data_IF_411634151775
#
_entry.id   IF_411634151775
#
_cell.length_a   1.000
_cell.length_b   1.000
_cell.length_c   1.000
_cell.angle_alpha   90.00
_cell.angle_beta   90.00
_cell.angle_gamma   90.00
#
_symmetry.space_group_name_H-M   'P 1'
#
loop_
_entity.id
_entity.type
_entity.pdbx_description
1 polymer ?
#
# COMPACT_ATOMS: atom_id res chain seq x y z
N UNK A 1 2.56 8.10 1.60
CA UNK A 1 1.93 7.23 2.23
C UNK A 1 1.60 6.28 0.86
N UNK A 2 0.41 5.95 0.24
CA UNK A 2 0.51 5.36 -0.68
C UNK A 2 0.99 5.54 -1.71
N UNK A 3 1.13 7.06 -2.15
CA UNK A 3 2.32 7.46 -2.91
C UNK A 3 3.50 7.24 -3.28
N UNK A 4 3.78 7.04 -2.61
CA UNK A 4 5.14 5.84 -2.24
C UNK A 4 5.41 4.65 -2.82
N UNK A 5 3.83 3.69 -2.71
CA UNK A 5 4.02 2.56 -3.06
C UNK A 5 3.78 2.65 -4.47
N UNK A 6 3.14 3.56 -5.25
CA UNK A 6 3.18 3.58 -6.55
C UNK A 6 3.24 2.98 -8.32
N UNK A 7 2.89 2.08 -7.98
CA UNK A 7 4.09 0.47 -8.51
C UNK A 7 3.62 1.05 -10.62
N UNK A 8 2.88 1.49 -10.73
CA UNK A 8 2.64 2.45 -11.92
C UNK A 8 3.04 3.39 -12.75
N UNK A 9 3.95 4.31 -11.62
CA UNK A 9 3.95 5.66 -12.02
C UNK A 9 2.67 6.47 -11.94
N UNK A 10 1.97 6.51 -11.73
CA UNK A 10 0.71 7.74 -11.90
C UNK A 10 0.44 8.47 -10.96
N UNK A 11 1.25 8.18 -9.70
CA UNK A 11 0.79 9.10 -7.94
C UNK A 11 0.83 10.64 -8.55
N UNK A 12 1.32 11.33 -9.69
CA UNK A 12 1.85 12.38 -10.32
C UNK A 12 0.86 12.60 -11.14
N UNK A 13 -0.10 12.21 -11.77
CA UNK A 13 -1.28 12.30 -12.77
C UNK A 13 -2.39 12.81 -12.26
N UNK A 14 -2.78 14.18 -12.04
CA UNK A 14 -4.08 14.19 -11.25
C UNK A 14 -5.38 13.38 -11.78
N UNK A 15 -5.16 13.18 -13.27
CA UNK A 15 -6.40 12.05 -13.68
C UNK A 15 -6.36 10.64 -13.41
N UNK A 16 -5.51 10.21 -12.61
CA UNK A 16 -5.21 9.16 -12.25
C UNK A 16 -5.56 9.27 -10.45
N UNK A 17 -5.69 10.23 -10.04
CA UNK A 17 -5.92 10.16 -8.61
C UNK A 17 -7.00 9.21 -7.68
N UNK A 18 -7.94 8.69 -8.90
CA UNK A 18 -8.53 7.55 -8.15
C UNK A 18 -8.52 6.22 -8.58
N UNK A 19 -6.99 6.08 -9.34
CA UNK A 19 -6.65 4.65 -9.31
C UNK A 19 -6.18 3.49 -8.14
N UNK A 20 -6.18 4.45 -6.81
CA UNK A 20 -5.40 3.47 -6.11
C UNK A 20 -6.32 3.85 -4.89
N UNK A 21 -7.31 4.31 -5.02
CA UNK A 21 -8.76 4.85 -3.64
C UNK A 21 -9.11 3.59 -3.05
N UNK A 22 -9.77 2.32 -4.20
CA UNK A 22 -10.05 0.88 -3.75
C UNK A 22 -8.98 0.39 -2.47
N UNK A 23 -7.48 0.40 -3.20
CA UNK A 23 -6.76 -0.27 -2.27
C UNK A 23 -6.13 0.43 -1.19
N UNK A 24 -5.86 2.08 -0.95
CA UNK A 24 -6.15 2.77 -0.13
C UNK A 24 -6.97 2.37 0.86
N UNK A 25 -8.37 1.96 0.86
CA UNK A 25 -9.42 1.58 1.59
C UNK A 25 -9.05 0.56 1.96
N UNK A 26 -8.95 -0.27 1.60
CA UNK A 26 -8.04 -2.06 2.13
C UNK A 26 -6.77 -1.81 2.87
N UNK A 27 -6.11 -0.95 2.76
CA UNK A 27 -4.92 -0.95 3.60
C UNK A 27 -5.59 0.05 4.77
N UNK A 28 -6.19 1.12 4.65
CA UNK A 28 -6.54 2.01 6.00
C UNK A 28 -7.45 0.85 6.87
N UNK A 29 -8.33 -0.54 6.20
CA UNK A 29 -9.31 -1.41 6.97
C UNK A 29 -8.09 -2.12 8.01
N UNK A 30 -6.97 -2.82 7.45
CA UNK A 30 -5.82 -3.53 7.91
C UNK A 30 -5.07 -2.41 8.52
N UNK A 31 -4.44 -1.28 8.51
CA UNK A 31 -4.04 -0.55 9.03
C UNK A 31 -5.09 -0.52 10.54
N UNK A 32 -6.34 -0.52 11.08
CA UNK A 32 -7.54 -0.40 11.94
C UNK A 32 -7.58 -1.48 12.64
N UNK A 33 -6.89 -2.61 12.04
CA UNK A 33 -6.85 -3.97 12.80
C UNK A 33 -5.27 -3.59 13.76
N UNK A 34 -5.63 -3.58 15.12
CA UNK A 34 -4.02 -3.92 15.89
C UNK A 34 -3.36 -4.99 15.61
N UNK A 35 -3.80 -5.80 15.41
CA UNK A 35 -3.18 -7.57 15.33
C UNK A 35 -2.65 -7.54 13.62
N UNK A 36 -3.15 -7.14 12.69
CA UNK A 36 -2.08 -6.31 11.59
C UNK A 36 -0.86 -6.04 11.01
N UNK A 37 0.06 -6.67 10.51
CA UNK A 37 1.34 -6.47 10.88
C UNK A 37 1.67 -6.00 9.58
N UNK A 38 3.11 -5.26 9.57
CA UNK A 38 3.44 -4.46 7.81
C UNK A 38 3.73 -5.94 7.17
N UNK A 39 4.08 -7.11 7.65
CA UNK A 39 4.26 -8.43 6.54
C UNK A 39 2.34 -8.45 5.88
N UNK A 40 1.47 -8.57 6.95
CA UNK A 40 0.36 -8.38 5.51
C UNK A 40 -0.65 -7.29 4.76
N UNK A 41 0.27 -6.35 5.70
CA UNK A 41 -0.11 -4.65 4.68
C UNK A 41 0.74 -5.16 3.37
N UNK A 42 2.09 -5.39 3.50
CA UNK A 42 3.18 -5.47 2.32
C UNK A 42 2.58 -6.88 2.15
N UNK A 43 2.11 -8.37 1.96
CA UNK A 43 1.38 -8.94 1.32
C UNK A 43 0.32 -8.50 0.21
N UNK A 44 -0.63 -7.57 1.21
CA UNK A 44 -2.05 -7.13 -0.03
C UNK A 44 -1.14 -6.65 -1.00
N UNK A 45 -0.20 -5.35 -0.53
CA UNK A 45 0.11 -4.42 -1.55
C UNK A 45 0.98 -5.15 -3.31
N UNK A 46 1.51 -6.09 -2.76
CA UNK A 46 2.22 -7.15 -3.28
C UNK A 46 1.12 -7.48 -4.19
N UNK A 47 -0.12 -8.48 -3.88
CA UNK A 47 -0.86 -8.83 -4.39
C UNK A 47 -1.70 -8.07 -5.33
N UNK A 48 -1.84 -6.74 -5.06
CA UNK A 48 -2.43 -6.32 -5.91
C UNK A 48 -1.33 -5.58 -7.07
N UNK A 49 -0.03 -5.34 -6.84
CA UNK A 49 0.82 -4.88 -8.15
C UNK A 49 0.68 -6.05 -9.11
N UNK A 50 1.14 -7.25 -8.49
CA UNK A 50 0.92 -8.88 -9.24
C UNK A 50 -0.39 -9.34 -10.00
N UNK A 51 -0.70 -9.16 -9.08
CA UNK A 51 -2.37 -10.32 -9.29
C UNK A 51 -3.43 -9.32 -10.13
N UNK A 52 -3.42 -7.95 -9.68
CA UNK A 52 -5.04 -6.57 -9.87
C UNK A 52 -4.21 -6.04 -11.17
N UNK A 53 -2.64 -5.62 -11.21
CA UNK A 53 -2.21 -4.71 -12.17
C UNK A 53 -0.98 -5.30 -12.88
N UNK A 54 -0.70 -6.98 -12.93
CA UNK A 54 -0.43 -7.35 -13.87
C UNK A 54 1.37 -7.78 -13.97
N UNK A 55 2.03 -6.21 -12.96
CA UNK A 55 3.14 -6.58 -12.97
C UNK A 55 4.67 -7.63 -12.62
N UNK A 56 5.52 -7.74 -13.14
CA UNK A 56 5.93 -8.84 -12.93
C UNK A 56 7.74 -8.64 -12.65
N UNK A 57 7.89 -7.51 -12.31
CA UNK A 57 9.24 -7.35 -11.33
C UNK A 57 8.71 -7.65 -10.08
N UNK A 58 8.71 -8.70 -9.33
CA UNK A 58 8.26 -9.10 -7.94
C UNK A 58 9.14 -8.77 -7.26
N UNK A 59 10.76 -9.29 -7.39
CA UNK A 59 11.82 -8.01 -6.24
C UNK A 59 11.54 -6.92 -6.13
N UNK A 60 11.46 -5.92 -6.90
CA UNK A 60 11.25 -4.75 -6.56
C UNK A 60 9.90 -4.05 -6.23
N UNK A 61 8.55 -5.15 -6.37
CA UNK A 61 7.60 -4.84 -6.16
C UNK A 61 7.51 -5.24 -4.55
N UNK A 62 8.15 -6.40 -3.91
CA UNK A 62 8.03 -7.10 -2.87
C UNK A 62 8.88 -5.83 -2.19
N UNK A 63 10.17 -5.56 -2.94
CA UNK A 63 11.02 -4.38 -1.58
C UNK A 63 10.24 -3.02 -1.18
N UNK A 64 9.06 -2.57 -2.09
CA UNK A 64 8.68 -1.65 -2.35
C UNK A 64 7.16 -1.57 -1.19
N UNK A 65 6.56 -2.36 -1.44
CA UNK A 65 5.19 -3.26 -0.62
C UNK A 65 5.56 -2.93 0.46
N UNK A 66 6.95 -3.74 0.97
CA UNK A 66 7.56 -3.93 2.37
C UNK A 66 7.68 -2.59 3.06
N UNK A 67 8.78 -2.16 2.11
CA UNK A 67 8.98 -0.30 2.59
C UNK A 67 7.85 0.11 3.17
N UNK A 68 6.63 0.13 2.36
CA UNK A 68 5.45 1.17 2.19
C UNK A 68 4.87 0.65 3.31
N UNK A 69 4.72 -0.54 3.89
CA UNK A 69 3.83 -0.95 4.76
C UNK A 69 4.63 -0.70 6.35
N UNK A 70 5.78 -1.03 6.32
CA UNK A 70 6.75 -0.46 7.41
C UNK A 70 6.45 1.21 8.20
N UNK A 71 6.14 1.73 6.94
CA UNK A 71 6.20 2.94 7.28
C UNK A 71 4.79 3.50 7.76
N UNK A 72 3.58 2.70 7.08
CA UNK A 72 2.28 2.74 7.29
C UNK A 72 2.00 2.13 9.37
N UNK A 73 2.71 1.33 9.41
CA UNK A 73 2.38 0.75 10.43
C UNK A 73 3.06 1.43 11.69
N UNK A 74 4.13 1.99 11.24
CA UNK A 74 4.89 3.02 12.04
C UNK A 74 4.31 4.25 12.58
N UNK A 75 3.01 4.94 11.52
CA UNK A 75 2.27 5.74 12.02
C UNK A 75 1.04 5.28 12.60
N UNK A 76 0.77 4.14 12.59
CA UNK A 76 -0.54 3.98 13.53
C UNK A 76 -1.07 4.51 14.32
N UNK A 77 -0.12 5.12 15.64
CA UNK A 77 -0.81 5.57 16.54
C UNK A 77 -1.05 7.32 16.20
N UNK A 78 -0.47 8.00 14.92
CA UNK A 78 -0.90 9.22 14.63
C UNK A 78 -2.74 8.73 14.09
N UNK A 79 -2.71 7.87 13.43
CA UNK A 79 -4.57 7.42 12.63
C UNK A 79 -5.52 7.27 13.82
N UNK A 80 -4.97 6.56 15.32
CA UNK A 80 -5.84 6.58 16.03
C UNK A 80 -6.85 7.70 16.94
N UNK A 81 -5.96 8.78 16.88
CA UNK A 81 -6.43 9.70 17.65
C UNK A 81 -7.19 10.97 17.03
N UNK A 82 -8.31 9.94 15.90
CA UNK A 82 -9.47 10.53 15.20
C UNK A 82 -11.05 10.24 15.37
#
# INVERSE_FOLDING_TARGET
MLRDWDPIGVSAIPQAANEYDAYADTVYVLLMDESATANDIAGYLFEVATEHMGLTDRGQLAERSDRVAKLLVSSRPEFGNH
#
